data_IF_872623126836
#
_entry.id   IF_872623126836
#
_cell.length_a   1.000
_cell.length_b   1.000
_cell.length_c   1.000
_cell.angle_alpha   90.00
_cell.angle_beta   90.00
_cell.angle_gamma   90.00
#
_symmetry.space_group_name_H-M   'P 1'
#
loop_
_entity.id
_entity.type
_entity.pdbx_description
1 polymer ?
#
# COMPACT_ATOMS: atom_id res chain seq x y z
N UNK A 1 42.42 28.63 41.46
CA UNK A 1 42.58 27.63 42.12
C UNK A 1 41.56 26.61 41.75
N UNK A 2 40.16 26.85 42.19
CA UNK A 2 39.27 25.73 42.24
C UNK A 2 38.82 24.78 41.41
N UNK A 3 38.66 25.70 39.73
CA UNK A 3 38.24 25.16 38.92
C UNK A 3 39.28 24.00 37.95
N UNK A 4 40.47 24.05 38.31
CA UNK A 4 41.67 23.08 37.79
C UNK A 4 42.01 21.81 38.32
N UNK A 5 40.95 21.63 39.35
CA UNK A 5 40.53 19.92 40.03
C UNK A 5 39.68 19.35 38.99
N UNK A 6 40.22 17.70 39.32
CA UNK A 6 39.20 16.78 38.60
C UNK A 6 38.26 17.01 39.45
N UNK A 7 36.71 16.51 38.62
CA UNK A 7 35.36 16.73 38.98
C UNK A 7 34.99 14.92 39.36
N UNK A 8 34.38 14.58 40.67
CA UNK A 8 33.75 13.42 40.56
C UNK A 8 32.56 13.42 40.32
N UNK A 9 32.17 12.37 39.47
CA UNK A 9 31.14 11.64 38.80
C UNK A 9 29.87 12.33 39.24
N UNK A 10 29.78 11.72 40.68
CA UNK A 10 28.86 11.25 41.84
C UNK A 10 28.50 12.98 42.71
N UNK A 11 29.64 13.65 42.88
CA UNK A 11 29.58 15.15 43.66
C UNK A 11 27.75 15.59 43.41
N UNK A 12 27.74 15.77 44.41
CA UNK A 12 25.95 16.60 44.51
C UNK A 12 24.47 15.87 43.99
N UNK A 13 25.11 14.27 43.72
CA UNK A 13 23.67 13.42 43.49
C UNK A 13 22.19 14.26 44.44
N UNK A 14 22.47 14.08 45.45
CA UNK A 14 21.28 14.57 46.33
C UNK A 14 21.17 16.20 47.21
N UNK A 15 22.18 16.75 46.58
CA UNK A 15 21.89 18.30 46.68
C UNK A 15 20.48 19.04 46.31
N UNK A 16 20.40 18.68 44.72
CA UNK A 16 19.19 19.24 44.06
C UNK A 16 17.69 19.04 45.29
N UNK A 17 18.01 17.81 45.74
CA UNK A 17 16.76 17.18 46.81
C UNK A 17 16.33 17.52 48.12
N UNK A 18 17.63 18.03 48.32
CA UNK A 18 17.93 18.29 49.51
C UNK A 18 17.62 20.19 49.49
N UNK A 19 17.68 21.00 48.23
CA UNK A 19 17.21 21.74 48.52
C UNK A 19 16.45 22.45 47.78
N UNK A 20 15.68 21.24 47.53
CA UNK A 20 14.07 21.42 47.19
C UNK A 20 13.49 20.50 48.23
N UNK A 21 13.76 20.23 49.44
CA UNK A 21 13.04 19.69 50.94
C UNK A 21 12.99 20.94 51.41
N UNK A 22 13.87 21.96 51.43
CA UNK A 22 14.40 23.12 52.33
C UNK A 22 13.04 24.01 51.96
N UNK A 23 12.90 24.24 50.42
CA UNK A 23 11.62 25.04 50.30
C UNK A 23 10.38 24.42 50.66
N UNK A 24 9.58 24.29 51.73
CA UNK A 24 8.33 23.75 52.07
C UNK A 24 7.47 23.68 50.90
N UNK A 25 7.35 22.47 50.02
CA UNK A 25 6.52 22.68 48.88
C UNK A 25 4.81 22.90 49.75
N UNK A 26 4.47 23.94 49.80
CA UNK A 26 3.17 23.89 50.25
C UNK A 26 1.84 23.53 48.64
N UNK A 27 1.97 23.47 47.66
CA UNK A 27 2.00 22.63 47.09
C UNK A 27 0.88 21.27 46.78
N UNK A 28 2.17 20.39 47.49
CA UNK A 28 2.32 19.03 47.62
C UNK A 28 0.90 18.81 48.97
N UNK A 29 0.93 20.32 50.00
CA UNK A 29 0.41 19.85 51.60
C UNK A 29 -1.14 20.24 51.05
N UNK A 30 -1.54 21.33 49.96
CA UNK A 30 -2.61 21.46 49.43
C UNK A 30 -3.76 20.64 48.07
N UNK A 31 -2.80 20.80 47.37
CA UNK A 31 -3.70 20.35 45.95
C UNK A 31 -3.95 18.63 46.49
N UNK A 32 -5.16 18.61 45.90
CA UNK A 32 -5.46 17.22 45.73
C UNK A 32 -6.22 16.06 47.13
N UNK A 33 -6.20 17.15 48.45
CA UNK A 33 -6.42 16.78 49.57
C UNK A 33 -4.96 16.53 50.44
N UNK A 34 -3.67 17.35 49.40
CA UNK A 34 -2.91 16.95 50.57
C UNK A 34 -2.30 15.69 49.89
N UNK A 35 -0.84 15.33 50.23
CA UNK A 35 -0.30 14.25 50.14
C UNK A 35 0.43 13.18 51.11
N UNK A 36 -0.31 14.27 52.44
CA UNK A 36 -0.22 13.49 53.46
C UNK A 36 -0.72 12.01 53.95
N UNK A 37 0.13 10.95 54.47
CA UNK A 37 -0.37 9.65 54.79
C UNK A 37 -1.63 9.87 56.17
N UNK A 38 -2.97 9.37 55.64
CA UNK A 38 -3.75 9.25 56.45
C UNK A 38 -4.22 7.81 57.22
N UNK A 39 -4.71 8.25 58.53
CA UNK A 39 -4.74 7.05 59.34
C UNK A 39 -5.65 6.13 58.77
N UNK A 40 -6.65 6.08 58.22
CA UNK A 40 -7.70 5.68 57.48
C UNK A 40 -7.62 5.19 56.13
N UNK A 41 -6.28 5.11 55.40
CA UNK A 41 -6.24 5.09 53.52
C UNK A 41 -6.03 3.31 53.60
N UNK A 42 -7.39 3.10 52.83
CA UNK A 42 -7.23 1.65 52.64
C UNK A 42 -7.30 1.26 51.35
N UNK A 43 -6.39 0.24 51.05
CA UNK A 43 -5.84 -0.32 50.00
C UNK A 43 -6.93 -0.09 48.40
N UNK A 44 -6.93 0.53 47.61
CA UNK A 44 -7.61 1.29 46.32
C UNK A 44 -8.54 -0.40 45.89
N UNK A 45 -9.61 -0.37 46.12
CA UNK A 45 -10.38 -1.32 45.71
C UNK A 45 -11.08 -0.97 44.24
N UNK A 46 -10.65 -1.89 43.17
CA UNK A 46 -10.99 -1.51 41.50
C UNK A 46 -12.72 -1.55 41.32
N UNK A 47 -13.60 -0.70 41.39
CA UNK A 47 -14.77 -0.25 40.93
C UNK A 47 -14.67 -1.35 39.89
N UNK A 48 -16.11 -2.33 39.23
CA UNK A 48 -16.15 -2.80 38.35
C UNK A 48 -16.33 -1.78 37.06
N UNK A 49 -15.35 -1.90 36.66
CA UNK A 49 -15.61 -1.14 35.02
C UNK A 49 -16.70 -1.81 34.51
N UNK A 50 -17.42 -0.84 34.56
CA UNK A 50 -18.81 -0.93 33.40
C UNK A 50 -17.71 -1.03 31.89
N UNK A 51 -17.91 -1.90 30.98
CA UNK A 51 -17.37 -1.95 29.96
C UNK A 51 -18.60 -0.89 29.17
N UNK A 52 -17.52 0.34 28.70
CA UNK A 52 -17.99 1.15 27.59
C UNK A 52 -18.77 0.74 26.54
N UNK A 53 -19.89 0.51 26.29
CA UNK A 53 -20.32 0.19 25.29
C UNK A 53 -20.01 0.26 23.98
N UNK A 54 -19.52 1.73 23.99
CA UNK A 54 -18.81 2.39 22.72
C UNK A 54 -17.41 1.94 22.25
N UNK A 55 -16.88 1.06 23.68
CA UNK A 55 -15.31 0.43 23.05
C UNK A 55 -15.70 -1.05 22.00
N UNK A 56 -17.17 -1.58 23.12
CA UNK A 56 -17.17 -2.70 22.56
C UNK A 56 -18.23 -2.63 21.05
N UNK A 57 -18.63 -1.48 20.94
CA UNK A 57 -19.16 -1.28 18.84
C UNK A 57 -17.77 -1.24 18.37
N UNK A 58 -16.69 -0.45 19.19
CA UNK A 58 -15.14 -0.01 18.56
C UNK A 58 -14.52 -1.19 17.92
N UNK A 59 -14.59 -2.38 18.61
CA UNK A 59 -14.36 -3.66 18.86
C UNK A 59 -14.80 -4.35 17.78
N UNK A 60 -16.53 -4.36 17.80
CA UNK A 60 -17.28 -5.19 16.85
C UNK A 60 -16.96 -4.81 15.32
N UNK A 61 -16.60 -3.56 14.95
CA UNK A 61 -16.44 -3.12 13.98
C UNK A 61 -14.44 -3.33 13.44
N UNK A 62 -13.77 -3.46 14.24
CA UNK A 62 -12.67 -3.72 14.29
C UNK A 62 -12.61 -5.27 13.88
N UNK A 63 -13.12 -6.25 14.33
CA UNK A 63 -13.34 -7.33 14.53
C UNK A 63 -14.00 -7.76 12.58
N UNK A 64 -14.66 -7.05 12.13
CA UNK A 64 -15.24 -7.52 10.57
C UNK A 64 -14.20 -6.92 9.88
N UNK A 65 -12.77 -7.13 10.08
CA UNK A 65 -11.41 -7.44 9.22
C UNK A 65 -10.98 -8.33 9.79
N UNK A 66 -11.32 -9.64 9.75
CA UNK A 66 -10.06 -10.79 9.58
C UNK A 66 -9.05 -10.27 8.16
N UNK A 67 -8.25 -9.72 8.47
CA UNK A 67 -6.83 -9.72 7.54
C UNK A 67 -6.36 -10.70 7.36
N UNK A 68 -6.05 -10.97 6.04
CA UNK A 68 -5.68 -11.97 5.43
C UNK A 68 -4.10 -12.14 5.82
N UNK A 69 -3.95 -13.54 5.33
CA UNK A 69 -2.39 -14.07 6.55
C UNK A 69 -1.50 -12.93 5.25
N UNK A 70 -0.37 -12.73 6.26
CA UNK A 70 0.90 -11.75 5.75
C UNK A 70 1.85 -13.53 4.60
N UNK A 71 1.59 -12.90 3.79
CA UNK A 71 2.43 -13.54 2.97
C UNK A 71 3.87 -12.98 3.27
N UNK A 72 4.35 -14.47 3.11
CA UNK A 72 6.23 -14.55 3.87
C UNK A 72 7.05 -14.23 2.45
N UNK A 73 6.91 -13.27 1.69
CA UNK A 73 8.02 -13.35 0.47
C UNK A 73 9.42 -13.31 1.25
N UNK A 74 10.42 -14.28 0.76
CA UNK A 74 11.31 -14.47 1.37
C UNK A 74 12.41 -13.38 0.37
N UNK A 75 12.44 -12.51 0.05
CA UNK A 75 13.65 -11.77 -0.96
C UNK A 75 12.98 -10.42 -1.30
N UNK A 76 13.58 -9.54 -0.52
CA UNK A 76 14.95 -8.13 -1.08
C UNK A 76 15.15 -7.63 0.47
N UNK A 77 16.39 -7.17 0.70
CA UNK A 77 16.96 -6.42 2.01
C UNK A 77 17.04 -4.97 1.15
N UNK A 78 16.03 -4.28 1.59
CA UNK A 78 16.29 -3.05 1.00
C UNK A 78 17.79 -1.66 2.03
N UNK A 79 18.05 -1.27 1.04
CA UNK A 79 19.29 -0.55 1.99
C UNK A 79 18.78 0.74 2.63
N UNK A 80 19.04 0.77 4.01
CA UNK A 80 18.36 1.31 5.04
C UNK A 80 18.34 2.77 4.60
N UNK A 81 17.76 3.58 4.36
CA UNK A 81 17.59 4.83 3.81
C UNK A 81 17.99 5.90 5.44
N UNK A 82 19.24 6.55 4.98
CA UNK A 82 19.63 7.38 6.17
C UNK A 82 18.80 8.47 6.19
N UNK A 83 18.25 8.68 7.21
CA UNK A 83 17.55 9.87 7.91
C UNK A 83 18.40 10.69 8.34
N UNK A 84 18.13 11.47 7.99
CA UNK A 84 19.15 13.08 8.42
C UNK A 84 18.63 13.53 9.39
N UNK A 85 19.15 12.93 10.56
CA UNK A 85 18.97 13.85 11.68
C UNK A 85 20.30 14.24 12.32
N UNK A 86 19.82 15.63 13.13
CA UNK A 86 20.87 16.44 13.44
C UNK A 86 22.25 15.72 14.59
N UNK A 87 23.41 16.20 14.12
CA UNK A 87 24.44 17.02 15.52
C UNK A 87 24.62 16.15 16.61
N UNK A 88 26.16 16.12 16.27
CA UNK A 88 27.16 16.51 17.10
C UNK A 88 28.78 15.66 17.14
N UNK A 89 29.45 16.81 16.72
CA UNK A 89 31.07 16.57 16.96
C UNK A 89 31.83 15.39 15.91
N UNK A 90 33.16 15.77 15.39
CA UNK A 90 33.83 16.80 15.64
C UNK A 90 35.24 16.72 14.66
N UNK A 91 36.06 17.71 14.59
CA UNK A 91 37.50 17.84 13.73
C UNK A 91 37.70 17.86 11.99
N UNK A 92 38.03 19.06 11.58
CA UNK A 92 39.37 19.80 11.72
C UNK A 92 39.83 20.15 10.87
N UNK A 93 40.24 21.97 10.98
CA UNK A 93 41.06 22.67 10.53
C UNK A 93 40.16 23.55 9.41
N UNK A 94 40.67 24.53 8.91
CA UNK A 94 40.10 25.51 8.19
C UNK A 94 40.72 26.58 6.66
N UNK A 95 39.56 26.38 5.50
CA UNK A 95 39.68 26.93 4.58
C UNK A 95 39.05 28.39 4.13
N UNK A 96 39.69 29.88 4.90
CA UNK A 96 39.03 30.97 4.30
C UNK A 96 38.50 30.95 2.72
N UNK A 97 37.76 31.19 1.89
CA UNK A 97 37.48 31.60 0.73
C UNK A 97 36.05 32.34 0.72
N UNK A 98 36.04 34.27 0.41
CA UNK A 98 35.67 34.81 -0.07
C UNK A 98 33.51 34.71 -0.36
N UNK A 99 33.01 35.92 -0.12
CA UNK A 99 31.85 35.78 -0.57
C UNK A 99 31.98 36.76 -2.08
N UNK A 100 31.47 36.26 -2.93
CA UNK A 100 31.05 37.15 -3.89
C UNK A 100 29.53 37.03 -4.80
N UNK A 101 28.33 37.96 -4.16
CA UNK A 101 27.35 38.42 -4.81
C UNK A 101 27.34 38.09 -6.01
N UNK A 102 26.24 37.55 -6.77
CA UNK A 102 25.61 37.31 -8.07
C UNK A 102 24.22 38.08 -8.13
N UNK A 103 24.81 38.89 -9.43
CA UNK A 103 23.40 39.90 -9.84
C UNK A 103 22.09 39.39 -10.08
N UNK A 104 21.14 39.70 -9.74
CA UNK A 104 19.88 39.70 -10.35
C UNK A 104 19.28 39.96 -11.71
N UNK A 105 19.32 38.78 -13.09
CA UNK A 105 19.06 38.77 -13.93
C UNK A 105 17.46 38.37 -14.39
N UNK A 106 16.59 38.83 -14.99
CA UNK A 106 15.30 38.44 -14.80
C UNK A 106 15.26 37.73 -16.42
N UNK A 107 14.38 36.73 -15.85
CA UNK A 107 14.15 35.67 -17.19
C UNK A 107 12.48 35.90 -17.67
N UNK A 108 11.99 36.35 -18.56
CA UNK A 108 10.96 36.17 -18.92
C UNK A 108 10.46 34.87 -19.20
N UNK A 109 8.71 34.84 -18.82
CA UNK A 109 8.55 33.18 -18.72
C UNK A 109 8.40 32.97 -20.15
N UNK A 110 8.80 31.96 -20.71
CA UNK A 110 8.44 30.97 -22.36
C UNK A 110 7.06 30.79 -21.79
N UNK A 111 6.21 30.95 -22.34
CA UNK A 111 4.94 30.33 -22.29
C UNK A 111 5.09 29.17 -23.25
N UNK A 112 5.39 27.90 -22.02
CA UNK A 112 5.33 26.43 -22.73
C UNK A 112 3.89 26.14 -23.26
N UNK A 113 3.23 26.32 -24.04
CA UNK A 113 2.13 25.58 -24.54
C UNK A 113 1.34 24.48 -24.72
N UNK A 114 0.70 23.84 -23.17
CA UNK A 114 0.83 22.67 -22.96
C UNK A 114 -0.62 21.97 -24.09
N UNK A 115 -0.93 22.74 -24.87
CA UNK A 115 -1.91 22.33 -25.35
C UNK A 115 -1.37 21.08 -26.96
N UNK A 116 0.05 21.62 -27.34
CA UNK A 116 0.92 21.00 -28.20
C UNK A 116 1.35 20.32 -27.99
N UNK A 117 1.15 19.55 -26.67
CA UNK A 117 1.91 17.67 -26.51
C UNK A 117 0.72 16.98 -26.62
N UNK A 118 -0.78 17.57 -26.68
CA UNK A 118 -1.75 16.74 -27.11
C UNK A 118 -1.94 15.72 -28.01
N UNK A 119 -1.54 16.35 -29.31
CA UNK A 119 -1.80 15.75 -30.28
C UNK A 119 -0.66 15.13 -30.79
N UNK A 120 0.36 14.69 -30.01
CA UNK A 120 1.26 13.54 -30.36
C UNK A 120 1.08 12.25 -29.60
N UNK A 121 0.64 11.02 -30.27
CA UNK A 121 0.18 9.84 -29.53
C UNK A 121 1.04 8.99 -28.54
N UNK A 122 0.77 9.83 -27.37
CA UNK A 122 1.41 8.96 -26.14
C UNK A 122 0.52 7.80 -26.40
N UNK A 123 1.74 6.66 -26.24
CA UNK A 123 1.53 4.94 -26.06
C UNK A 123 0.61 4.62 -25.16
N UNK A 124 -0.32 3.65 -25.58
CA UNK A 124 -1.43 3.39 -25.14
C UNK A 124 -0.92 3.03 -23.35
N UNK A 125 -0.02 2.31 -23.25
CA UNK A 125 0.66 1.85 -21.98
C UNK A 125 1.45 3.32 -21.47
N UNK A 126 1.70 4.23 -22.22
CA UNK A 126 1.84 5.62 -20.77
C UNK A 126 0.60 6.66 -20.70
N UNK A 127 0.03 6.30 -21.31
CA UNK A 127 -1.47 6.66 -21.12
C UNK A 127 -2.48 6.59 -20.02
N UNK A 128 -2.30 5.11 -19.72
CA UNK A 128 -2.38 4.46 -18.62
C UNK A 128 -1.81 4.97 -17.18
N UNK A 129 -0.60 4.34 -17.98
CA UNK A 129 0.41 4.60 -16.06
C UNK A 129 0.20 6.25 -15.90
N UNK A 130 0.08 7.18 -17.02
CA UNK A 130 -0.44 8.59 -16.63
C UNK A 130 -1.61 9.03 -15.82
N UNK A 131 -2.40 8.32 -16.47
CA UNK A 131 -3.79 8.63 -15.86
C UNK A 131 -4.12 8.06 -14.46
N UNK A 132 -3.37 6.76 -14.12
CA UNK A 132 -3.62 6.22 -12.83
C UNK A 132 -2.44 7.31 -11.77
N UNK A 133 -1.45 7.69 -12.09
CA UNK A 133 -0.63 8.68 -11.20
C UNK A 133 -1.23 10.11 -11.05
N UNK A 134 -2.24 10.53 -12.60
CA UNK A 134 -3.17 11.54 -11.83
C UNK A 134 -4.69 11.24 -10.87
N UNK A 135 -4.77 9.98 -11.03
CA UNK A 135 -5.93 9.62 -9.88
C UNK A 135 -5.20 9.12 -8.13
N UNK A 136 -3.60 8.94 -8.19
CA UNK A 136 -2.98 8.54 -6.87
C UNK A 136 -3.13 10.11 -6.28
N UNK A 137 -2.40 11.31 -7.57
CA UNK A 137 -2.21 12.74 -7.06
C UNK A 137 -3.93 13.06 -6.93
N UNK A 138 -4.71 13.39 -7.43
CA UNK A 138 -6.11 13.69 -7.25
C UNK A 138 -6.69 13.06 -5.97
N UNK A 139 -6.32 11.38 -5.52
CA UNK A 139 -7.01 11.09 -4.30
C UNK A 139 -6.20 11.83 -2.61
N UNK A 140 -4.48 12.18 -3.38
CA UNK A 140 -3.66 13.15 -2.46
C UNK A 140 -4.31 14.05 -1.78
N UNK A 141 -5.06 14.82 -3.20
CA UNK A 141 -5.26 15.87 -3.07
C UNK A 141 -6.65 16.15 -2.18
N UNK A 142 -7.53 15.21 -2.49
CA UNK A 142 -8.70 15.01 -1.67
C UNK A 142 -8.49 14.56 -0.42
N UNK A 143 -7.72 13.60 -0.48
CA UNK A 143 -7.85 13.50 1.33
C UNK A 143 -7.12 14.32 2.06
N UNK A 144 -5.86 15.57 1.62
CA UNK A 144 -5.35 16.89 1.83
C UNK A 144 -6.82 17.73 2.29
N UNK A 145 -7.72 18.08 1.10
CA UNK A 145 -8.68 18.73 1.12
C UNK A 145 -9.69 18.33 2.14
N UNK A 146 -10.11 17.27 2.38
CA UNK A 146 -10.84 16.76 3.73
C UNK A 146 -9.87 16.90 4.51
N UNK A 147 -8.83 16.58 5.21
CA UNK A 147 -8.54 17.35 6.13
C UNK A 147 -8.08 18.68 6.56
N UNK A 148 -7.82 19.76 5.49
CA UNK A 148 -8.42 21.02 5.81
C UNK A 148 -9.35 22.00 5.96
N UNK A 149 -10.36 20.34 5.62
CA UNK A 149 -11.72 20.94 5.81
C UNK A 149 -12.03 20.32 7.54
N UNK A 150 -12.03 19.35 7.30
CA UNK A 150 -11.77 18.74 9.12
C UNK A 150 -11.19 19.71 10.20
N UNK A 151 -9.99 21.04 9.37
CA UNK A 151 -8.98 21.35 10.37
C UNK A 151 -9.73 23.21 10.40
N UNK A 152 -10.48 23.76 9.36
CA UNK A 152 -11.65 24.37 9.17
C UNK A 152 -12.94 24.40 9.95
N UNK A 153 -13.07 23.07 10.39
CA UNK A 153 -14.37 23.02 11.74
C UNK A 153 -13.88 23.25 12.73
N UNK A 154 -13.19 24.36 13.44
CA UNK A 154 -13.14 24.94 14.30
C UNK A 154 -14.17 26.04 14.57
N UNK A 155 -15.46 25.78 14.59
CA UNK A 155 -16.95 26.01 14.93
C UNK A 155 -16.79 27.70 14.63
N UNK A 156 -16.92 28.63 13.61
CA UNK A 156 -17.84 29.56 13.03
C UNK A 156 -19.39 29.12 13.78
N UNK A 157 -19.94 29.32 14.91
CA UNK A 157 -21.14 29.28 15.02
C UNK A 157 -22.28 29.22 14.19
N UNK A 158 -22.39 27.72 13.28
CA UNK A 158 -23.43 27.92 12.72
C UNK A 158 -24.79 27.95 13.50
N UNK A 159 -25.97 28.69 12.63
CA UNK A 159 -26.89 28.74 13.59
C UNK A 159 -27.52 27.54 13.24
N UNK A 160 -28.20 27.33 14.56
CA UNK A 160 -29.43 26.24 14.91
C UNK A 160 -29.99 25.39 13.66
N UNK A 161 -29.68 24.39 13.29
CA UNK A 161 -30.50 23.86 12.03
C UNK A 161 -32.01 23.53 12.71
N UNK A 162 -32.87 24.05 11.59
CA UNK A 162 -34.37 24.22 11.90
C UNK A 162 -34.84 22.59 12.19
N UNK A 163 -35.99 22.18 12.77
CA UNK A 163 -36.39 20.82 13.02
C UNK A 163 -36.50 20.72 11.85
N UNK A 164 -37.41 21.40 10.91
CA UNK A 164 -37.16 20.82 9.46
C UNK A 164 -36.48 20.46 8.51
N UNK A 165 -35.16 20.54 8.49
CA UNK A 165 -33.54 20.66 8.11
C UNK A 165 -33.53 19.19 8.43
N UNK A 166 -33.77 18.95 10.04
CA UNK A 166 -33.36 17.96 10.43
C UNK A 166 -34.43 16.68 10.12
N UNK A 167 -35.15 17.08 9.88
CA UNK A 167 -36.24 15.93 9.29
C UNK A 167 -36.37 15.71 7.91
N UNK A 168 -35.63 16.55 7.22
CA UNK A 168 -35.00 16.46 5.73
C UNK A 168 -33.96 15.79 5.74
N UNK A 169 -33.01 15.67 6.40
CA UNK A 169 -31.64 14.81 7.12
C UNK A 169 -32.12 13.57 7.04
N UNK A 170 -33.27 13.28 7.98
CA UNK A 170 -33.18 12.09 8.36
C UNK A 170 -34.25 11.27 7.35
N UNK A 171 -34.91 11.78 6.53
CA UNK A 171 -35.63 11.81 5.09
C UNK A 171 -34.66 11.07 4.17
N UNK A 172 -33.60 11.63 3.65
CA UNK A 172 -32.76 11.59 2.95
C UNK A 172 -31.79 10.34 3.62
N UNK A 173 -31.20 10.06 4.98
CA UNK A 173 -30.80 8.91 5.40
C UNK A 173 -31.73 7.35 5.39
N UNK A 174 -33.09 7.62 5.46
CA UNK A 174 -34.07 6.89 5.19
C UNK A 174 -33.48 6.31 4.31
N UNK A 175 -33.90 7.01 3.03
CA UNK A 175 -33.94 6.70 1.51
C UNK A 175 -32.67 6.10 1.30
N UNK A 176 -31.36 6.61 2.22
CA UNK A 176 -30.29 6.03 2.01
C UNK A 176 -30.52 4.81 2.17
N UNK A 177 -30.58 4.39 3.37
CA UNK A 177 -30.68 3.13 4.14
C UNK A 177 -31.30 2.11 3.16
N UNK A 178 -32.68 2.16 2.82
CA UNK A 178 -33.28 1.68 2.30
C UNK A 178 -32.95 1.23 1.17
N UNK A 179 -32.33 2.26 -0.09
CA UNK A 179 -31.20 2.27 -1.02
C UNK A 179 -29.77 0.53 -0.80
N UNK A 180 -29.59 1.50 0.36
CA UNK A 180 -28.62 0.41 0.65
C UNK A 180 -28.94 -1.49 0.99
N UNK A 181 -30.29 -1.40 1.87
CA UNK A 181 -31.32 -2.86 2.39
C UNK A 181 -32.05 -3.04 0.32
N UNK A 182 -32.01 -2.80 -0.23
CA UNK A 182 -32.18 -3.15 -1.42
C UNK A 182 -31.31 -3.88 -1.94
N UNK A 183 -30.01 -3.00 -2.46
CA UNK A 183 -28.46 -3.42 -3.01
C UNK A 183 -28.10 -4.79 -2.24
N UNK A 184 -28.44 -4.61 -0.60
CA UNK A 184 -27.84 -6.12 -0.03
C UNK A 184 -28.89 -7.08 -0.06
N UNK A 185 -30.01 -6.71 -0.30
CA UNK A 185 -30.93 -8.14 -0.95
C UNK A 185 -30.43 -8.33 -2.40
N UNK A 186 -30.46 -7.70 -3.53
CA UNK A 186 -30.02 -8.00 -4.72
C UNK A 186 -28.43 -8.78 -4.29
N UNK A 187 -27.79 -8.37 -3.65
CA UNK A 187 -26.03 -9.01 -3.88
C UNK A 187 -26.61 -10.17 -3.34
N UNK A 188 -27.34 -11.18 -2.08
CA UNK A 188 -27.68 -11.82 -1.52
C UNK A 188 -28.09 -13.03 -2.66
N UNK A 189 -29.75 -12.68 -3.16
CA UNK A 189 -29.80 -13.17 -4.75
C UNK A 189 -28.63 -13.74 -5.49
N UNK A 190 -27.74 -12.91 -5.64
CA UNK A 190 -26.64 -12.78 -6.74
C UNK A 190 -25.50 -14.39 -6.11
N UNK A 191 -25.70 -13.95 -4.96
CA UNK A 191 -24.82 -15.02 -3.49
C UNK A 191 -25.30 -16.39 -4.14
N UNK A 192 -26.58 -16.33 -4.38
CA UNK A 192 -27.30 -17.62 -4.09
C UNK A 192 -27.40 -18.35 -6.18
N UNK A 193 -27.08 -17.41 -6.69
CA UNK A 193 -27.01 -18.00 -8.28
C UNK A 193 -25.90 -18.71 -8.44
N UNK A 194 -26.26 -19.52 -9.32
CA UNK A 194 -24.79 -20.23 -9.07
C UNK A 194 -23.93 -19.70 -10.22
N UNK A 195 -22.53 -19.75 -10.02
CA UNK A 195 -21.46 -18.72 -10.71
C UNK A 195 -21.03 -19.90 -11.98
N UNK A 196 -21.88 -19.50 -12.83
CA UNK A 196 -21.44 -19.46 -14.07
C UNK A 196 -19.67 -19.93 -14.69
N UNK A 197 -19.40 -21.23 -14.50
CA UNK A 197 -17.71 -21.46 -14.60
C UNK A 197 -17.46 -22.11 -16.26
N UNK A 198 -17.11 -20.70 -16.77
CA UNK A 198 -17.19 -21.20 -18.48
C UNK A 198 -16.27 -22.74 -18.42
N UNK A 199 -16.94 -23.69 -18.82
CA UNK A 199 -15.89 -24.89 -19.14
C UNK A 199 -14.64 -24.70 -20.27
N UNK A 200 -13.73 -25.55 -19.65
CA UNK A 200 -12.25 -24.89 -20.86
C UNK A 200 -12.94 -25.85 -21.61
N UNK A 201 -12.38 -25.99 -22.86
CA UNK A 201 -12.37 -26.84 -24.26
C UNK A 201 -11.84 -28.06 -23.69
N UNK A 202 -12.26 -28.96 -23.25
CA UNK A 202 -12.08 -30.15 -22.58
C UNK A 202 -12.28 -31.24 -24.97
N UNK A 203 -11.21 -30.84 -25.26
CA UNK A 203 -10.98 -31.12 -26.88
C UNK A 203 -9.93 -31.83 -26.84
N UNK A 204 -9.34 -32.43 -27.99
CA UNK A 204 -7.70 -33.07 -28.21
C UNK A 204 -7.79 -31.40 -29.29
N UNK A 205 -6.30 -30.84 -29.14
CA UNK A 205 -6.09 -29.37 -29.33
C UNK A 205 -4.46 -30.35 -30.21
N UNK A 206 -4.69 -29.49 -31.79
CA UNK A 206 -3.17 -30.14 -32.44
C UNK A 206 -2.95 -29.25 -32.50
N UNK A 207 -0.97 -30.04 -32.12
CA UNK A 207 -0.20 -28.65 -31.70
C UNK A 207 0.69 -29.27 -32.80
N UNK A 208 0.84 -27.84 -33.97
CA UNK A 208 1.82 -27.90 -34.95
C UNK A 208 3.21 -28.03 -34.46
N UNK A 209 4.36 -28.31 -35.15
CA UNK A 209 5.96 -28.28 -34.25
C UNK A 209 6.39 -28.31 -35.90
N UNK A 210 7.07 -27.21 -36.11
CA UNK A 210 8.15 -27.15 -37.73
C UNK A 210 9.41 -27.71 -36.76
N UNK A 211 9.47 -28.95 -37.69
CA UNK A 211 10.59 -29.52 -37.58
C UNK A 211 11.70 -28.76 -38.87
N UNK A 212 13.27 -28.91 -38.86
CA UNK A 212 14.11 -28.69 -40.32
C UNK A 212 14.21 -29.94 -40.84
N UNK A 213 14.35 -30.13 -42.16
CA UNK A 213 14.39 -31.13 -43.27
C UNK A 213 15.76 -32.14 -42.43
N UNK A 214 15.35 -32.97 -42.13
CA UNK A 214 16.67 -34.14 -41.92
C UNK A 214 17.16 -34.04 -43.00
N UNK A 215 19.00 -34.37 -43.00
CA UNK A 215 19.67 -34.53 -44.55
C UNK A 215 19.61 -35.87 -44.44
N UNK A 216 19.28 -36.66 -45.54
CA UNK A 216 19.71 -37.88 -46.23
C UNK A 216 21.08 -38.30 -46.28
N UNK A 217 22.00 -38.60 -45.55
CA UNK A 217 22.92 -39.04 -45.95
C UNK A 217 22.85 -40.84 -47.32
N UNK A 218 23.28 -40.46 -48.29
CA UNK A 218 23.43 -41.48 -49.34
C UNK A 218 24.38 -42.71 -48.60
N UNK A 219 23.64 -43.83 -48.78
CA UNK A 219 25.03 -45.00 -48.34
C UNK A 219 25.39 -45.60 -49.05
N UNK A 220 26.33 -45.48 -49.58
CA UNK A 220 27.39 -46.24 -50.38
C UNK A 220 27.12 -47.43 -50.27
N UNK A 221 26.55 -48.11 -51.60
CA UNK A 221 26.41 -49.75 -51.50
C UNK A 221 27.77 -50.30 -52.04
N UNK A 222 28.26 -51.20 -51.29
CA UNK A 222 29.35 -52.20 -52.18
C UNK A 222 28.43 -52.97 -53.06
N UNK A 223 29.51 -53.37 -54.36
CA UNK A 223 29.04 -54.30 -55.68
C UNK A 223 28.04 -55.21 -55.12
N UNK A 224 27.62 -55.71 -56.33
CA UNK A 224 26.71 -56.47 -56.63
C UNK A 224 27.10 -57.64 -56.92
N UNK A 225 26.54 -58.91 -55.92
CA UNK A 225 26.18 -60.40 -56.58
C UNK A 225 25.38 -60.87 -57.34
N UNK A 226 25.78 -61.03 -58.51
CA UNK A 226 25.15 -61.62 -59.53
C UNK A 226 23.68 -62.88 -59.27
N UNK A 227 22.80 -62.69 -59.49
CA UNK A 227 22.07 -63.62 -58.98
C UNK A 227 21.88 -64.53 -60.54
N UNK A 228 22.13 -66.17 -60.69
CA UNK A 228 22.36 -67.20 -61.95
C UNK A 228 20.68 -66.76 -63.29
N UNK A 229 21.08 -67.14 -64.07
CA UNK A 229 19.73 -66.88 -65.02
C UNK A 229 18.47 -67.79 -65.35
N UNK A 230 17.73 -67.71 -65.46
CA UNK A 230 16.44 -68.20 -66.33
C UNK A 230 15.61 -69.37 -65.29
N UNK A 231 14.41 -68.92 -64.92
CA UNK A 231 13.54 -69.40 -66.41
C UNK A 231 12.11 -68.72 -66.02
N UNK A 232 11.59 -68.59 -66.86
CA UNK A 232 10.36 -67.90 -67.33
C UNK A 232 9.33 -69.48 -67.68
N UNK A 233 8.22 -69.18 -67.18
CA UNK A 233 7.29 -69.43 -68.39
C UNK A 233 5.82 -68.22 -68.07
N UNK A 234 5.81 -67.32 -69.03
CA UNK A 234 5.09 -67.31 -70.39
C UNK A 234 3.87 -68.14 -70.20
N UNK A 235 2.76 -66.56 -70.42
CA UNK A 235 1.56 -66.85 -70.74
C UNK A 235 0.49 -67.53 -70.36
N UNK A 236 -0.63 -66.70 -69.83
CA UNK A 236 -1.94 -66.66 -70.67
C UNK A 236 -2.54 -65.29 -70.24
N UNK A 237 -2.74 -64.69 -71.19
CA UNK A 237 -4.15 -63.64 -71.11
C UNK A 237 -5.28 -64.24 -71.33
N UNK A 238 -5.96 -63.97 -70.67
CA UNK A 238 -7.81 -64.58 -71.12
C UNK A 238 -8.40 -63.34 -70.41
N UNK A 239 -9.06 -62.20 -71.57
CA UNK A 239 -10.26 -61.28 -71.42
C UNK A 239 -10.87 -61.73 -71.77
N UNK A 240 -12.61 -61.81 -70.66
CA UNK A 240 -13.70 -61.78 -71.52
C UNK A 240 -14.62 -61.25 -69.86
N UNK A 241 -14.88 -60.06 -70.17
CA UNK A 241 -16.58 -59.72 -71.24
C UNK A 241 -17.68 -59.99 -71.09
N UNK A 242 -17.95 -59.66 -70.17
CA UNK A 242 -19.83 -58.74 -70.20
C UNK A 242 -20.77 -60.19 -70.88
N UNK A 243 -21.59 -60.23 -69.99
CA UNK A 243 -23.01 -59.88 -70.06
C UNK A 243 -23.67 -60.17 -68.57
#
# INVERSE_FOLDING_TARGET
>A
MAAGRERRNNAGTKMSRLLEEEEEDDFYKTTYGGFMEEADDVDYQSEVEQDDEFQTWRRMLREGKKKGGRLITKAYKEPKSVTKTKSTSSSSAPVVKKVKEKKVVSKKPAVFDLTALEKKGIRKSTQMKSAETVKRQRERAEVEKKRAMKKKDVVPSLPRLTQEELLEEAKITEEANLKSLEKYELAELDRKKPKVVRRGFTGSFIRYQSTTMPLIQEVDAPAPRHPPPCQTPLLKWMWCRQT
#
